data_IF_979373179405
#
_entry.id   IF_979373179405
#
_cell.length_a   1.000
_cell.length_b   1.000
_cell.length_c   1.000
_cell.angle_alpha   90.00
_cell.angle_beta   90.00
_cell.angle_gamma   90.00
#
_symmetry.space_group_name_H-M   'P 1'
#
loop_
_entity.id
_entity.type
_entity.pdbx_description
1 polymer ?
#
# COMPACT_ATOMS: atom_id res chain seq x y z
N UNK A 1 11.23 -4.77 19.32
CA UNK A 1 10.19 -4.86 18.14
C UNK A 1 10.80 -3.41 17.75
N UNK A 2 10.81 -3.56 16.28
CA UNK A 2 11.22 -2.86 15.09
C UNK A 2 9.96 -2.07 14.63
N UNK A 3 9.93 -0.97 13.81
CA UNK A 3 8.91 -0.34 12.81
C UNK A 3 9.03 -0.85 12.04
N UNK A 4 8.09 -1.14 11.24
CA UNK A 4 7.32 -1.78 10.67
C UNK A 4 6.44 -0.56 9.38
N UNK A 5 6.72 -0.93 7.68
CA UNK A 5 6.05 -0.03 7.03
C UNK A 5 5.60 -1.23 5.82
N UNK A 6 4.31 -1.17 5.75
CA UNK A 6 3.79 -1.72 4.81
C UNK A 6 2.96 -0.75 3.93
N UNK A 7 3.58 -0.70 2.56
CA UNK A 7 3.28 -0.11 1.22
C UNK A 7 2.10 -0.99 0.70
N UNK A 8 0.73 -0.66 0.53
CA UNK A 8 -0.46 -1.47 -0.55
C UNK A 8 -0.87 -0.61 -1.60
N UNK A 9 -1.05 -1.14 -2.63
CA UNK A 9 -1.98 -1.39 -3.52
C UNK A 9 -2.90 -2.00 -3.66
N UNK A 10 -4.22 -1.37 -3.84
CA UNK A 10 -5.52 -1.87 -3.52
C UNK A 10 -6.42 -1.77 -4.88
N UNK A 11 -7.26 -2.72 -5.14
CA UNK A 11 -8.16 -2.47 -6.01
C UNK A 11 -9.62 -2.96 -5.38
N UNK A 12 -11.03 -2.47 -4.96
CA UNK A 12 -11.84 -2.53 -4.50
C UNK A 12 -13.00 -1.98 -5.23
N UNK A 13 -14.01 -3.21 -4.98
CA UNK A 13 -15.21 -3.40 -5.90
C UNK A 13 -15.99 -4.25 -5.36
N UNK A 14 -17.40 -4.23 -5.62
CA UNK A 14 -18.48 -5.17 -5.96
C UNK A 14 -17.97 -6.28 -6.84
N UNK A 15 -18.49 -8.07 -6.45
CA UNK A 15 -18.70 -9.05 -7.27
C UNK A 15 -17.63 -9.11 -8.49
N UNK A 16 -16.76 -8.43 -8.27
CA UNK A 16 -15.61 -9.13 -8.95
C UNK A 16 -14.84 -10.47 -8.18
N UNK A 17 -14.15 -11.64 -9.16
CA UNK A 17 -13.37 -12.01 -8.60
C UNK A 17 -11.66 -12.04 -8.41
N UNK A 18 -10.86 -12.13 -7.23
CA UNK A 18 -9.60 -11.60 -7.53
C UNK A 18 -8.76 -12.48 -8.55
N UNK A 19 -8.74 -13.88 -8.55
CA UNK A 19 -8.34 -14.72 -9.08
C UNK A 19 -8.43 -14.72 -10.60
N UNK A 20 -9.44 -14.25 -11.33
CA UNK A 20 -9.56 -13.33 -12.40
C UNK A 20 -9.32 -12.17 -12.64
N UNK A 21 -8.88 -11.31 -12.01
CA UNK A 21 -8.37 -9.86 -11.75
C UNK A 21 -7.01 -10.26 -12.04
N UNK A 22 -6.26 -11.38 -11.11
CA UNK A 22 -4.97 -11.33 -10.94
C UNK A 22 -4.38 -12.29 -12.12
N UNK A 23 -5.18 -13.02 -12.77
CA UNK A 23 -4.83 -13.49 -14.50
C UNK A 23 -5.20 -12.33 -15.30
N UNK A 24 -6.58 -11.78 -15.37
CA UNK A 24 -6.18 -10.78 -16.81
C UNK A 24 -5.35 -9.80 -16.46
N UNK A 25 -4.60 -9.73 -15.38
CA UNK A 25 -3.66 -8.69 -15.19
C UNK A 25 -2.18 -9.09 -15.00
N UNK A 26 -2.24 -10.44 -15.45
CA UNK A 26 -0.63 -11.28 -15.26
C UNK A 26 0.25 -10.91 -14.07
N UNK A 27 -0.63 -10.76 -12.86
CA UNK A 27 0.08 -10.83 -11.80
C UNK A 27 -0.89 -11.01 -10.78
N UNK A 28 -0.03 -12.43 -9.41
CA UNK A 28 -0.34 -12.40 -8.25
C UNK A 28 -0.89 -11.34 -7.66
N UNK A 29 -1.41 -11.13 -6.47
CA UNK A 29 -2.32 -9.98 -5.64
C UNK A 29 -1.15 -11.19 -4.06
N UNK A 30 -0.53 -10.04 -3.35
CA UNK A 30 -0.44 -10.79 -1.99
C UNK A 30 -1.14 -11.02 -1.49
N UNK A 31 -2.88 -10.42 -1.22
CA UNK A 31 -3.61 -10.99 -0.60
C UNK A 31 -5.14 -10.57 -0.94
N UNK A 32 -6.10 -11.39 -1.10
CA UNK A 32 -7.58 -10.43 -1.10
C UNK A 32 -8.49 -11.06 -0.23
N UNK A 33 -9.41 -10.03 -0.24
CA UNK A 33 -11.02 -10.57 0.92
C UNK A 33 -12.12 -10.33 -0.08
N UNK A 34 -12.81 -11.38 0.12
CA UNK A 34 -13.95 -11.75 -0.52
C UNK A 34 -14.76 -10.59 0.14
N UNK A 35 -15.74 -9.92 -0.62
CA UNK A 35 -17.17 -9.05 0.11
C UNK A 35 -18.05 -10.38 0.03
N UNK A 36 -19.14 -9.86 0.44
CA UNK A 36 -20.51 -10.18 0.01
C UNK A 36 -21.79 -8.88 -0.18
N UNK A 37 -22.95 -9.09 -0.23
CA UNK A 37 -23.77 -8.14 -0.16
C UNK A 37 -23.90 -6.77 0.34
N UNK A 38 -22.64 -6.69 1.59
CA UNK A 38 -22.74 -5.48 2.52
C UNK A 38 -21.32 -5.13 2.67
N UNK A 39 -20.05 -6.23 2.56
CA UNK A 39 -18.74 -5.88 1.84
C UNK A 39 -18.27 -5.57 0.80
N UNK A 40 -17.15 -4.86 0.70
CA UNK A 40 -16.84 -4.70 -0.81
C UNK A 40 -15.40 -6.05 -1.03
N UNK A 41 -14.59 -6.02 -1.90
CA UNK A 41 -14.00 -7.17 -2.63
C UNK A 41 -12.94 -6.32 -2.54
N UNK A 42 -11.70 -6.92 -2.04
CA UNK A 42 -10.17 -6.83 -2.20
C UNK A 42 -9.33 -7.44 -2.77
N UNK A 43 -8.93 -6.75 -3.98
CA UNK A 43 -7.41 -7.21 -4.23
C UNK A 43 -6.18 -6.46 -4.15
N UNK A 44 -5.11 -7.20 -3.10
CA UNK A 44 -4.10 -5.84 -2.40
C UNK A 44 -2.50 -7.20 -3.45
N UNK A 45 -1.84 -5.90 -3.30
CA UNK A 45 -0.81 -5.81 -3.65
C UNK A 45 0.43 -5.40 -2.65
N UNK A 46 1.51 -5.90 -2.31
CA UNK A 46 1.16 -5.44 -1.17
C UNK A 46 3.34 -5.43 -0.67
N UNK A 47 4.22 -4.65 0.11
CA UNK A 47 5.27 -4.90 0.24
C UNK A 47 5.44 -4.71 1.39
N UNK A 48 6.37 -4.80 2.31
CA UNK A 48 6.35 -5.03 3.42
C UNK A 48 8.08 -4.74 4.22
N UNK A 49 8.82 -3.72 5.08
CA UNK A 49 10.03 -3.24 5.45
C UNK A 49 9.94 -2.92 7.17
N UNK A 50 10.49 -3.54 7.41
CA UNK A 50 11.15 -4.03 9.04
C UNK A 50 12.14 -3.27 9.31
N UNK A 51 12.55 -2.22 10.72
CA UNK A 51 13.53 -2.22 11.05
C UNK A 51 14.25 -0.53 10.14
N UNK A 52 15.15 -0.61 9.22
CA UNK A 52 14.95 1.06 8.50
C UNK A 52 14.49 0.72 7.99
N UNK A 53 13.60 1.56 8.14
CA UNK A 53 12.07 2.20 6.83
C UNK A 53 12.72 2.90 5.65
N UNK A 54 12.30 2.63 4.82
CA UNK A 54 12.58 3.55 3.17
C UNK A 54 11.68 3.35 2.45
N UNK A 55 10.94 4.50 2.74
CA UNK A 55 9.61 4.71 2.01
C UNK A 55 9.95 4.72 0.68
N UNK A 56 10.90 5.44 -0.10
CA UNK A 56 11.12 5.69 -1.16
C UNK A 56 11.38 4.64 -2.07
N UNK A 57 12.11 3.40 -1.36
CA UNK A 57 12.59 2.12 -1.86
C UNK A 57 11.55 1.40 -2.57
N UNK A 58 10.84 1.01 -0.80
CA UNK A 58 9.41 0.46 -1.11
C UNK A 58 8.57 0.70 -2.10
N UNK A 59 8.27 2.06 -1.91
CA UNK A 59 7.48 2.72 -3.13
C UNK A 59 7.99 2.20 -4.44
N UNK A 60 9.10 2.82 -4.99
CA UNK A 60 9.41 1.90 -6.26
C UNK A 60 9.16 0.96 -6.30
N UNK A 61 10.10 -0.13 -5.35
CA UNK A 61 9.48 -1.46 -5.77
C UNK A 61 7.99 -1.41 -6.32
N UNK A 62 6.95 -1.63 -5.75
CA UNK A 62 5.69 -1.45 -5.56
C UNK A 62 5.22 -0.69 -6.89
N UNK A 63 5.86 0.44 -7.40
CA UNK A 63 5.62 1.35 -8.40
C UNK A 63 6.05 0.33 -9.84
N UNK A 64 7.19 -0.27 -9.48
CA UNK A 64 8.14 -0.60 -10.67
C UNK A 64 7.16 -1.90 -11.13
N UNK A 65 6.45 -2.78 -10.39
CA UNK A 65 5.45 -3.77 -10.82
C UNK A 65 4.35 -3.63 -11.09
N UNK A 66 3.73 -2.27 -10.83
CA UNK A 66 2.47 -1.99 -11.64
C UNK A 66 2.62 -0.84 -12.68
N UNK A 67 3.46 -0.63 -13.06
CA UNK A 67 3.57 0.69 -13.90
C UNK A 67 3.80 -0.43 -15.24
N UNK A 68 4.66 -1.36 -16.09
CA UNK A 68 3.89 -2.55 -16.74
C UNK A 68 2.72 -2.64 -17.28
N UNK A 69 2.18 -2.83 -16.40
CA UNK A 69 0.64 -3.26 -16.17
C UNK A 69 -0.27 -2.09 -16.28
N UNK A 70 0.08 -0.36 -16.54
CA UNK A 70 -0.86 0.57 -16.21
C UNK A 70 -2.08 0.86 -17.12
N UNK A 71 -1.81 0.17 -18.42
CA UNK A 71 -2.93 0.37 -19.72
C UNK A 71 -4.39 -0.82 -19.34
N UNK A 72 -3.42 -1.84 -18.73
CA UNK A 72 -4.30 -3.17 -18.24
C UNK A 72 -5.36 -2.55 -16.72
N UNK A 73 -4.14 -2.06 -16.16
CA UNK A 73 -5.00 -1.49 -14.89
C UNK A 73 -6.50 -0.54 -15.28
N UNK A 74 -6.01 0.30 -15.94
CA UNK A 74 -6.87 1.50 -16.63
C UNK A 74 -8.47 0.83 -17.14
N UNK A 75 -7.79 -0.22 -18.15
CA UNK A 75 -8.85 -0.80 -18.45
C UNK A 75 -9.99 -1.47 -17.54
N UNK A 76 -9.58 -2.59 -16.58
CA UNK A 76 -10.10 -3.18 -15.84
C UNK A 76 -10.77 -2.33 -14.94
N UNK A 77 -10.25 -1.17 -14.15
CA UNK A 77 -10.92 -0.30 -13.64
C UNK A 77 -11.81 0.04 -14.01
N UNK A 78 -11.86 0.44 -15.01
CA UNK A 78 -13.40 0.73 -15.57
C UNK A 78 -14.40 -0.63 -16.18
N UNK A 79 -14.01 -1.57 -16.55
CA UNK A 79 -14.35 -2.12 -16.64
C UNK A 79 -15.32 -2.91 -15.49
N UNK A 80 -14.52 -3.25 -14.21
CA UNK A 80 -15.40 -3.82 -13.28
C UNK A 80 -15.75 -2.96 -12.20
N UNK A 81 -15.69 -1.41 -12.66
CA UNK A 81 -15.97 -0.39 -12.11
C UNK A 81 -15.06 -0.56 -10.36
N UNK A 82 -13.79 -0.59 -10.46
CA UNK A 82 -13.07 -1.06 -9.43
C UNK A 82 -12.66 0.22 -8.86
N UNK A 83 -12.17 0.78 -7.88
CA UNK A 83 -11.21 1.87 -7.18
C UNK A 83 -10.24 2.00 -6.77
N UNK A 84 -9.30 1.83 -7.21
CA UNK A 84 -7.68 1.85 -6.76
C UNK A 84 -7.51 2.57 -5.67
N UNK A 85 -6.93 2.46 -4.85
CA UNK A 85 -5.62 3.30 -3.69
C UNK A 85 -4.64 2.86 -3.71
N UNK A 86 -4.24 3.49 -2.80
CA UNK A 86 -2.47 3.43 -2.34
C UNK A 86 -2.63 3.73 -0.98
N UNK A 87 -1.96 2.79 -0.29
CA UNK A 87 -1.89 3.05 1.32
C UNK A 87 -0.66 2.90 1.61
N UNK A 88 0.41 4.15 2.61
CA UNK A 88 1.40 3.42 3.29
C UNK A 88 0.93 3.35 4.64
N UNK A 89 1.03 2.04 5.61
CA UNK A 89 0.53 1.94 6.68
C UNK A 89 2.24 1.88 7.69
N UNK A 90 2.45 2.72 8.59
CA UNK A 90 4.01 2.40 9.17
C UNK A 90 2.98 2.15 10.77
N UNK A 91 3.84 1.64 11.33
CA UNK A 91 3.58 0.60 12.69
C UNK A 91 5.08 1.24 13.26
N UNK A 92 4.89 2.65 13.98
CA UNK A 92 6.29 2.41 15.01
C UNK A 92 5.94 1.44 16.44
N UNK A 93 7.34 1.17 16.72
CA UNK A 93 7.75 0.60 17.79
C UNK A 93 7.48 1.96 19.31
N UNK A 94 7.49 0.90 20.09
CA UNK A 94 7.39 2.20 21.55
C UNK A 94 8.83 2.63 21.59
N UNK A 95 8.74 3.56 22.35
CA UNK A 95 10.33 4.28 22.13
C UNK A 95 10.57 4.13 23.64
N UNK A 96 11.92 3.72 23.32
CA UNK A 96 13.00 3.53 24.81
C UNK A 96 12.67 4.97 25.73
N UNK A 97 13.30 4.46 27.05
CA UNK A 97 13.07 5.52 28.23
C UNK A 97 14.23 6.45 27.89
N UNK A 98 15.40 6.79 27.57
CA UNK A 98 16.33 7.25 26.94
C UNK A 98 16.27 8.04 25.87
N UNK A 99 14.91 7.30 25.04
CA UNK A 99 15.22 8.43 23.37
C UNK A 99 13.69 9.26 24.69
N UNK A 100 13.02 9.05 24.83
CA UNK A 100 12.11 10.12 25.67
C UNK A 100 12.73 11.00 26.37
N UNK A 101 13.74 10.49 27.20
CA UNK A 101 14.31 11.47 28.02
C UNK A 101 15.30 12.30 27.53
N UNK A 102 15.79 12.26 26.55
CA UNK A 102 16.85 12.81 25.95
C UNK A 102 15.81 13.49 24.45
N UNK A 103 14.91 13.25 23.96
CA UNK A 103 14.22 13.90 22.87
C UNK A 103 14.85 13.23 21.19
N UNK A 104 15.40 12.16 21.65
CA UNK A 104 16.58 11.20 20.65
C UNK A 104 15.65 10.50 19.80
N UNK A 105 14.42 10.34 18.91
CA UNK A 105 13.53 9.77 18.39
C UNK A 105 14.02 9.22 16.58
N UNK A 106 13.72 7.96 15.90
CA UNK A 106 13.97 8.02 14.74
C UNK A 106 13.05 9.46 14.16
N UNK A 107 13.87 9.74 12.92
CA UNK A 107 12.95 10.50 11.98
C UNK A 107 12.51 9.56 11.02
N UNK A 108 10.72 9.33 10.72
CA UNK A 108 10.82 8.90 9.31
C UNK A 108 10.62 9.92 8.56
N UNK A 109 11.07 9.79 7.37
CA UNK A 109 10.59 10.47 6.62
C UNK A 109 9.80 10.28 5.52
N UNK A 110 8.09 10.98 5.29
CA UNK A 110 7.65 10.15 4.37
C UNK A 110 7.90 11.24 2.81
N UNK A 111 8.63 10.61 2.03
CA UNK A 111 9.03 11.01 0.65
C UNK A 111 8.49 10.69 -0.20
N UNK A 112 7.55 10.89 -0.93
CA UNK A 112 6.93 10.29 -2.01
C UNK A 112 8.15 11.01 -3.63
N UNK A 113 8.38 9.80 -4.21
CA UNK A 113 8.77 10.42 -5.36
C UNK A 113 7.75 10.90 -6.83
N UNK A 114 8.33 11.70 -7.45
CA UNK A 114 6.99 12.52 -8.67
C UNK A 114 6.70 11.37 -9.43
N UNK A 115 7.38 10.12 -9.78
CA UNK A 115 6.89 9.42 -10.18
C UNK A 115 6.16 8.32 -9.78
N UNK A 116 6.21 7.95 -8.54
CA UNK A 116 5.01 7.54 -7.91
C UNK A 116 3.91 8.25 -8.02
N UNK A 117 3.88 9.29 -7.91
CA UNK A 117 2.36 10.72 -7.92
C UNK A 117 2.13 10.17 -8.92
N UNK A 118 2.75 10.26 -10.33
CA UNK A 118 2.42 10.44 -11.72
C UNK A 118 1.54 9.02 -11.89
N UNK A 119 2.10 7.88 -11.74
CA UNK A 119 1.73 7.09 -12.00
C UNK A 119 0.12 6.63 -11.05
N UNK A 120 0.52 7.08 -9.77
CA UNK A 120 -1.07 7.69 -9.11
C UNK A 120 -2.46 8.21 -9.89
N UNK A 121 -1.83 9.27 -10.19
CA UNK A 121 -2.08 10.42 -10.75
C UNK A 121 -2.75 9.57 -12.10
N UNK A 122 -2.60 8.93 -13.07
CA UNK A 122 -2.29 8.89 -14.22
C UNK A 122 -3.56 7.38 -14.19
N UNK A 123 -3.58 6.78 -12.86
CA UNK A 123 -4.75 5.70 -12.19
C UNK A 123 -5.69 6.07 -11.71
N UNK A 124 -5.77 7.36 -11.24
CA UNK A 124 -6.79 7.93 -9.94
C UNK A 124 -6.70 7.27 -8.92
N UNK A 125 -5.86 6.93 -8.46
CA UNK A 125 -5.40 6.55 -7.01
C UNK A 125 -5.51 7.54 -5.89
N UNK A 126 -6.28 7.63 -4.98
CA UNK A 126 -5.84 8.13 -3.55
C UNK A 126 -4.61 7.75 -3.05
N UNK A 127 -3.62 8.51 -2.22
CA UNK A 127 -2.81 7.86 -1.36
C UNK A 127 -3.49 8.77 0.31
N UNK A 128 -3.10 7.13 0.89
CA UNK A 128 -3.57 7.42 2.13
C UNK A 128 -2.35 6.61 3.24
N UNK A 129 -2.16 7.30 4.47
CA UNK A 129 -1.02 7.20 5.28
C UNK A 129 -1.45 7.06 6.52
N UNK A 130 -1.51 5.73 6.81
CA UNK A 130 -1.85 5.33 8.34
C UNK A 130 -0.45 5.48 9.21
N UNK A 131 -0.38 5.81 10.23
CA UNK A 131 0.63 5.63 11.61
C UNK A 131 -0.43 4.97 12.54
N UNK A 132 0.63 4.34 13.18
CA UNK A 132 0.34 3.25 14.35
C UNK A 132 1.44 3.06 15.44
N UNK A 133 0.91 3.74 16.56
CA UNK A 133 2.05 4.12 17.44
C UNK A 133 1.90 2.60 18.08
N UNK A 134 2.50 1.70 18.43
CA UNK A 134 2.67 0.66 19.46
C UNK A 134 2.58 1.19 21.20
N UNK A 135 1.45 0.93 21.89
CA UNK A 135 1.73 1.14 23.48
C UNK A 135 2.37 -0.28 23.54
N UNK A 136 2.98 0.30 25.26
CA UNK A 136 3.81 -0.06 25.99
C UNK A 136 2.83 -1.35 26.88
N UNK A 137 2.96 -2.56 26.84
CA UNK A 137 2.12 -3.67 27.71
C UNK A 137 2.68 -3.35 28.75
#
# INVERSE_FOLDING_TARGET
>A
MENTLTVEFRLIGRGFVPEELSRDLGKECTEYQLGDDRKLTFWILSKTNTGNIDIKSLCQELISELQPMQEKLCRLIEKFDLRPDFCLRLKERPRTSHEVLYGEYPVINFYIEPATMRFLSAINAPMFIEHEYESES
#
